data_IF_156535783675
#
_entry.id   IF_156535783675
#
_cell.length_a   1.000
_cell.length_b   1.000
_cell.length_c   1.000
_cell.angle_alpha   90.00
_cell.angle_beta   90.00
_cell.angle_gamma   90.00
#
_symmetry.space_group_name_H-M   'P 1'
#
loop_
_entity.id
_entity.type
_entity.pdbx_description
1 polymer ?
#
# COMPACT_ATOMS: atom_id res chain seq x y z
N UNK A 1 12.58 -7.73 -3.43
CA UNK A 1 12.19 -6.66 -4.57
C UNK A 1 10.57 -6.60 -3.69
N UNK A 2 10.60 -5.41 -4.50
CA UNK A 2 8.91 -4.75 -3.90
C UNK A 2 8.16 -5.74 -4.65
N UNK A 3 6.67 -6.04 -3.76
CA UNK A 3 6.23 -7.20 -4.25
C UNK A 3 4.66 -6.75 -5.44
N UNK A 4 5.09 -5.29 -5.06
CA UNK A 4 4.01 -4.26 -5.68
C UNK A 4 4.42 -3.35 -6.30
N UNK A 5 3.85 -2.52 -7.91
CA UNK A 5 4.60 -1.60 -8.54
C UNK A 5 3.77 -0.55 -8.54
N UNK A 6 4.32 0.33 -9.25
CA UNK A 6 3.47 1.41 -9.46
C UNK A 6 2.30 1.58 -10.50
N UNK A 7 1.41 2.29 -9.98
CA UNK A 7 0.46 1.89 -11.06
C UNK A 7 -1.08 0.73 -10.65
N UNK A 8 -0.31 -0.16 -10.03
CA UNK A 8 -1.24 -1.45 -10.14
C UNK A 8 -2.63 -1.40 -8.66
N UNK A 9 -3.56 -1.56 -8.79
CA UNK A 9 -4.67 -1.40 -8.02
C UNK A 9 -4.89 -2.68 -7.13
N UNK A 10 -4.49 -2.46 -5.77
CA UNK A 10 -4.01 -3.09 -4.47
C UNK A 10 -5.16 -3.11 -3.84
N UNK A 11 -5.79 -3.76 -2.79
CA UNK A 11 -6.42 -4.15 -1.47
C UNK A 11 -5.36 -3.75 -0.42
N UNK A 12 -5.79 -3.19 1.01
CA UNK A 12 -5.10 -3.07 1.88
C UNK A 12 -5.60 -3.00 3.01
N UNK A 13 -5.25 -2.69 4.47
CA UNK A 13 -6.04 -2.59 5.61
C UNK A 13 -4.84 -1.26 6.43
N UNK A 14 -5.71 0.22 6.25
CA UNK A 14 -4.66 1.02 6.12
C UNK A 14 -4.40 1.20 7.78
N UNK A 15 -4.98 0.52 8.84
CA UNK A 15 -5.11 0.72 10.47
C UNK A 15 -4.72 -0.80 11.00
N UNK A 16 -3.90 -0.92 11.87
CA UNK A 16 -3.94 -2.44 13.05
C UNK A 16 -3.11 -3.27 12.14
N UNK A 17 -2.78 -3.42 11.03
CA UNK A 17 -1.94 -4.68 10.42
C UNK A 17 -2.79 -5.53 9.65
N UNK A 18 -2.08 -6.41 9.28
CA UNK A 18 -2.95 -7.36 8.49
C UNK A 18 -3.97 -8.18 9.21
N UNK A 19 -3.63 -8.71 10.66
CA UNK A 19 -4.61 -9.44 11.51
C UNK A 19 -5.48 -8.19 12.38
N UNK A 20 -5.48 -6.67 11.33
CA UNK A 20 -6.61 -6.41 12.44
C UNK A 20 -8.25 -6.18 11.67
N UNK A 21 -9.28 -5.89 12.64
CA UNK A 21 -10.49 -5.98 12.25
C UNK A 21 -11.14 -4.63 11.49
N UNK A 22 -10.26 -4.22 11.06
CA UNK A 22 -10.01 -2.74 9.96
C UNK A 22 -10.63 -3.04 8.98
N UNK A 23 -11.66 -2.80 8.35
CA UNK A 23 -12.16 -3.04 6.90
C UNK A 23 -10.74 -2.40 5.65
N UNK A 24 -10.97 -3.63 4.92
CA UNK A 24 -9.83 -3.71 3.50
C UNK A 24 -10.67 -2.28 3.10
N UNK A 25 -9.55 -1.85 2.34
CA UNK A 25 -9.92 -0.90 1.22
C UNK A 25 -9.31 -1.22 -0.16
N UNK A 26 -9.76 -0.29 -1.09
CA UNK A 26 -8.81 -0.29 -2.12
C UNK A 26 -8.14 1.06 -2.57
N UNK A 27 -6.87 0.54 -3.55
CA UNK A 27 -6.55 1.86 -3.77
C UNK A 27 -5.06 1.73 -4.85
N UNK A 28 -4.72 2.28 -5.48
CA UNK A 28 -3.69 2.37 -6.51
C UNK A 28 -2.28 3.20 -5.95
N UNK A 29 -1.45 1.95 -6.09
CA UNK A 29 0.19 2.46 -5.55
C UNK A 29 0.60 3.25 -6.49
N UNK A 30 0.68 4.51 -5.59
CA UNK A 30 1.47 5.88 -6.08
C UNK A 30 2.77 6.26 -6.90
N UNK A 31 3.47 4.90 -5.09
CA UNK A 31 5.05 5.12 -4.90
C UNK A 31 5.25 4.04 -4.71
N UNK A 32 6.40 3.34 -4.72
CA UNK A 32 7.43 2.74 -3.86
C UNK A 32 8.41 3.08 -3.26
N UNK A 33 9.09 2.79 -1.96
CA UNK A 33 10.52 3.09 -1.84
C UNK A 33 10.43 2.46 -1.01
N UNK A 34 12.00 1.48 -1.25
CA UNK A 34 12.95 1.10 -0.25
C UNK A 34 14.03 1.78 -0.01
N UNK A 35 13.75 2.96 0.32
CA UNK A 35 14.64 3.58 1.08
C UNK A 35 13.73 4.62 2.26
N UNK A 36 14.82 5.67 3.48
CA UNK A 36 14.00 6.54 4.06
C UNK A 36 13.32 7.49 3.13
N UNK A 37 12.45 8.44 3.34
CA UNK A 37 12.15 9.27 2.40
C UNK A 37 10.74 9.96 2.54
N UNK A 38 9.87 10.21 1.54
CA UNK A 38 9.09 11.49 1.98
C UNK A 38 7.84 10.48 0.90
N UNK A 39 6.46 10.32 1.80
CA UNK A 39 5.52 10.01 1.10
C UNK A 39 4.33 10.09 1.79
N UNK A 40 3.31 10.49 0.95
CA UNK A 40 1.97 11.04 0.97
C UNK A 40 2.53 12.60 2.14
N UNK A 41 3.38 13.46 1.98
CA UNK A 41 3.56 14.75 2.79
C UNK A 41 3.96 14.08 4.13
N UNK A 42 4.69 13.09 4.37
CA UNK A 42 5.28 12.67 5.52
C UNK A 42 6.69 11.53 5.53
N UNK A 43 7.69 11.96 6.04
CA UNK A 43 8.97 10.82 6.48
C UNK A 43 8.54 9.71 6.89
N UNK A 44 8.73 9.23 6.43
CA UNK A 44 8.96 7.45 6.64
C UNK A 44 10.24 7.20 6.32
N UNK A 45 10.11 5.82 7.30
CA UNK A 45 11.12 4.97 7.69
C UNK A 45 11.22 3.91 6.80
N UNK A 46 11.58 3.67 5.22
CA UNK A 46 12.01 2.41 4.33
C UNK A 46 13.41 1.62 4.43
N UNK A 47 13.16 0.40 3.63
CA UNK A 47 14.70 -0.44 3.72
C UNK A 47 13.99 -1.39 2.69
N UNK A 48 15.22 -2.05 2.20
CA UNK A 48 14.84 -3.25 0.95
C UNK A 48 13.85 -4.04 1.59
N UNK A 49 13.78 -4.28 3.00
CA UNK A 49 13.69 -5.69 3.85
C UNK A 49 12.04 -5.08 3.77
N UNK A 50 12.05 -3.81 4.26
CA UNK A 50 10.63 -3.24 4.72
C UNK A 50 10.14 -2.00 3.84
N UNK A 51 10.18 -2.40 2.30
CA UNK A 51 9.41 -1.45 2.01
C UNK A 51 7.92 -0.56 1.87
N UNK A 52 8.20 0.73 1.39
CA UNK A 52 6.92 1.37 1.82
C UNK A 52 6.14 1.83 0.51
N UNK A 53 5.14 1.77 0.50
CA UNK A 53 3.99 2.67 -0.76
C UNK A 53 3.39 3.36 -0.01
N UNK A 54 3.14 4.38 -1.09
CA UNK A 54 1.94 5.72 -1.46
C UNK A 54 0.71 5.06 -1.86
N UNK A 55 -0.10 4.49 -1.16
CA UNK A 55 -1.41 4.22 -2.16
C UNK A 55 -2.41 5.33 -2.00
N UNK A 56 -3.39 5.78 -2.44
CA UNK A 56 -3.91 6.49 -3.23
C UNK A 56 -5.33 5.45 -2.91
N UNK A 57 -6.28 6.13 -1.88
CA UNK A 57 -7.58 5.33 -1.50
C UNK A 57 -8.23 5.51 -2.50
N UNK A 58 -8.82 4.62 -3.16
CA UNK A 58 -10.13 4.73 -4.03
C UNK A 58 -11.51 5.75 -4.01
N UNK A 59 -11.71 5.48 -2.65
CA UNK A 59 -12.99 5.94 -2.09
C UNK A 59 -12.80 7.46 -2.06
N UNK A 60 -11.36 7.95 -1.15
CA UNK A 60 -11.44 8.87 -0.46
C UNK A 60 -10.39 10.40 -1.44
N UNK A 61 -9.54 9.58 -2.21
CA UNK A 61 -9.06 10.39 -2.98
C UNK A 61 -7.34 10.76 -2.34
N UNK A 62 -7.26 10.25 -0.86
CA UNK A 62 -6.10 10.44 -0.40
C UNK A 62 -5.02 9.48 -0.21
N UNK A 63 -3.82 10.22 -0.47
CA UNK A 63 -2.20 9.81 -0.13
C UNK A 63 -2.27 9.08 1.03
N UNK A 64 -1.65 7.96 1.28
CA UNK A 64 -1.40 7.27 2.66
C UNK A 64 -0.08 6.36 2.47
N UNK A 65 1.04 6.54 3.32
CA UNK A 65 2.07 5.50 3.33
C UNK A 65 1.72 3.78 4.11
N UNK A 66 1.89 2.80 3.68
CA UNK A 66 1.43 1.69 3.75
C UNK A 66 2.65 0.79 3.81
N UNK A 67 2.55 -0.43 5.12
CA UNK A 67 3.58 -1.53 4.94
C UNK A 67 3.03 -2.15 3.91
N UNK A 68 3.72 -3.07 3.30
CA UNK A 68 3.80 -4.43 1.98
C UNK A 68 3.18 -5.63 3.06
N UNK A 69 2.83 -5.20 4.12
CA UNK A 69 2.69 -6.91 5.08
C UNK A 69 0.62 -6.18 5.38
N UNK A 70 0.54 -4.81 5.33
CA UNK A 70 -1.09 -4.54 5.05
C UNK A 70 -1.52 -4.47 3.98
N UNK A 71 -0.83 -4.74 2.81
CA UNK A 71 -1.55 -5.24 1.29
C UNK A 71 -1.76 -6.13 1.51
N UNK A 72 -3.37 -6.51 0.93
CA UNK A 72 -4.12 -8.03 0.37
C UNK A 72 -3.90 -8.71 -0.19
N UNK A 73 -3.18 -8.08 -1.37
CA UNK A 73 -2.78 -8.52 -2.77
C UNK A 73 -3.78 -7.54 -3.82
N UNK A 74 -3.22 -7.72 -4.83
CA UNK A 74 -4.19 -7.26 -6.00
C UNK A 74 -5.50 -7.29 -6.14
N UNK A 75 -6.07 -6.46 -6.46
CA UNK A 75 -7.29 -6.06 -6.98
C UNK A 75 -7.98 -6.75 -7.98
N UNK A 76 -7.37 -7.11 -9.27
CA UNK A 76 -7.46 -7.92 -10.66
C UNK A 76 -7.87 -8.81 -10.15
N UNK A 77 -7.10 -9.73 -9.19
CA UNK A 77 -7.06 -11.13 -9.14
C UNK A 77 -8.34 -11.77 -9.04
N UNK A 78 -9.06 -11.36 -8.19
CA UNK A 78 -10.67 -11.54 -7.83
C UNK A 78 -11.58 -12.12 -9.32
N UNK A 79 -11.44 -11.31 -10.12
CA UNK A 79 -11.96 -11.42 -11.49
C UNK A 79 -11.58 -12.91 -12.25
N UNK A 80 -10.24 -13.50 -12.08
CA UNK A 80 -10.38 -14.49 -12.74
C UNK A 80 -10.59 -16.13 -12.72
N UNK A 81 -11.67 -16.09 -11.53
CA UNK A 81 -11.81 -17.41 -11.00
C UNK A 81 -13.13 -18.06 -11.71
#
# INVERSE_FOLDING_TARGET
MPEYEQGEVVRYKAVGGPNSNTAESTGTVKKVITEPGMLAGKNVQASEKEPRYEIQNSNTGKSMAVYEKNIMGLKSDEEAS
#
